data_IF_379484558241
#
_entry.id   IF_379484558241
#
_cell.length_a   1.000
_cell.length_b   1.000
_cell.length_c   1.000
_cell.angle_alpha   90.00
_cell.angle_beta   90.00
_cell.angle_gamma   90.00
#
_symmetry.space_group_name_H-M   'P 1'
#
loop_
_entity.id
_entity.type
_entity.pdbx_description
1 polymer ?
#
# COMPACT_ATOMS: atom_id res chain seq x y z
N UNK A 1 -39.83 8.47 12.18
CA UNK A 1 -38.86 8.58 10.58
C UNK A 1 -37.84 8.31 10.99
N UNK A 2 -36.12 7.97 10.66
CA UNK A 2 -35.23 7.68 11.26
C UNK A 2 -34.63 8.69 10.20
N UNK A 3 -34.20 10.05 10.57
CA UNK A 3 -33.45 10.84 9.47
C UNK A 3 -32.13 10.36 9.42
N UNK A 4 -31.76 10.36 8.17
CA UNK A 4 -30.66 9.59 7.41
C UNK A 4 -29.65 11.02 7.02
N UNK A 5 -28.75 10.91 7.98
CA UNK A 5 -28.04 12.18 7.66
C UNK A 5 -26.30 11.61 6.84
N UNK A 6 -26.40 12.31 5.95
CA UNK A 6 -25.21 12.44 4.81
C UNK A 6 -24.36 12.76 5.32
N UNK A 7 -22.40 12.09 5.40
CA UNK A 7 -21.55 12.56 5.36
C UNK A 7 -20.92 12.64 4.59
N UNK A 8 -19.71 14.11 4.11
CA UNK A 8 -19.44 14.18 2.77
C UNK A 8 -20.11 14.20 1.99
N UNK A 9 -19.54 13.00 0.74
CA UNK A 9 -19.88 12.79 -0.10
C UNK A 9 -21.26 11.30 -0.27
N UNK A 10 -21.34 11.41 1.51
CA UNK A 10 -22.02 10.08 1.00
C UNK A 10 -21.54 8.59 0.95
N UNK A 11 -20.65 9.02 0.89
CA UNK A 11 -20.13 7.05 0.40
C UNK A 11 -19.51 6.60 2.01
N UNK A 12 -19.53 5.05 1.53
CA UNK A 12 -18.63 4.29 2.91
C UNK A 12 -17.32 4.90 3.46
N UNK A 13 -16.16 5.68 2.72
CA UNK A 13 -15.11 6.37 3.34
C UNK A 13 -15.44 7.37 3.90
N UNK A 14 -16.44 8.38 3.44
CA UNK A 14 -16.95 9.41 4.16
C UNK A 14 -17.21 9.24 5.98
N UNK A 15 -17.77 8.08 5.60
CA UNK A 15 -18.37 7.41 7.16
C UNK A 15 -17.20 6.83 8.17
N UNK A 16 -16.61 6.01 7.25
CA UNK A 16 -15.34 5.78 7.84
C UNK A 16 -14.56 6.75 8.48
N UNK A 17 -14.31 7.87 8.10
CA UNK A 17 -13.51 8.80 8.11
C UNK A 17 -14.14 9.84 9.26
N UNK A 18 -15.36 10.28 9.40
CA UNK A 18 -16.19 10.53 10.62
C UNK A 18 -15.88 9.76 11.65
N UNK A 19 -16.44 8.24 11.57
CA UNK A 19 -16.31 7.93 12.92
C UNK A 19 -14.62 7.08 13.12
N UNK A 20 -13.71 7.73 12.24
CA UNK A 20 -12.41 7.82 12.48
C UNK A 20 -11.60 8.36 13.51
N UNK A 21 -12.39 9.86 12.82
CA UNK A 21 -11.89 11.41 13.58
C UNK A 21 -13.02 11.30 15.04
N UNK A 22 -14.32 10.88 15.10
CA UNK A 22 -14.95 10.72 16.67
C UNK A 22 -14.40 9.99 17.13
N UNK A 23 -13.77 8.82 16.82
CA UNK A 23 -12.69 7.95 18.23
C UNK A 23 -11.46 8.90 18.57
N UNK A 24 -10.60 8.93 17.53
CA UNK A 24 -9.33 9.68 17.90
C UNK A 24 -9.59 11.30 18.75
N UNK A 25 -10.61 11.91 18.44
CA UNK A 25 -11.15 13.02 19.42
C UNK A 25 -11.50 12.70 20.95
N UNK A 26 -12.32 11.57 21.23
CA UNK A 26 -12.97 10.84 22.15
C UNK A 26 -11.38 10.56 23.48
N UNK A 27 -11.05 9.89 22.47
CA UNK A 27 -9.35 9.36 22.63
C UNK A 27 -8.58 10.26 23.32
N UNK A 28 -8.74 11.73 23.02
CA UNK A 28 -7.71 12.85 23.26
C UNK A 28 -6.42 12.77 21.97
N UNK A 29 -6.30 12.26 20.77
CA UNK A 29 -5.19 11.77 20.54
C UNK A 29 -5.07 12.74 19.20
N UNK A 30 -3.79 13.60 19.13
CA UNK A 30 -3.39 14.20 18.12
C UNK A 30 -3.96 14.12 17.25
N UNK A 31 -5.20 14.70 16.20
CA UNK A 31 -5.41 14.79 14.67
C UNK A 31 -4.41 15.66 13.81
N UNK A 32 -3.61 16.23 14.07
CA UNK A 32 -3.12 17.61 13.34
C UNK A 32 -2.61 16.57 12.12
N UNK A 33 -1.95 15.83 11.96
CA UNK A 33 -1.78 14.96 10.77
C UNK A 33 -2.36 13.38 10.93
N UNK A 34 -3.39 12.84 10.12
CA UNK A 34 -3.72 11.10 10.35
C UNK A 34 -2.87 11.07 8.99
N UNK A 35 -2.50 9.68 9.08
CA UNK A 35 -1.59 8.82 8.18
C UNK A 35 -2.42 7.53 7.61
N UNK A 36 -2.49 7.20 6.35
CA UNK A 36 -3.23 6.14 5.96
C UNK A 36 -1.96 5.17 4.88
N UNK A 37 -2.28 4.19 5.38
CA UNK A 37 -0.97 3.51 5.03
C UNK A 37 -1.47 2.43 4.19
N UNK A 38 -0.59 1.86 2.87
CA UNK A 38 -1.14 0.91 1.96
C UNK A 38 -0.04 -0.09 1.87
N UNK A 39 0.29 -0.99 1.70
CA UNK A 39 0.80 -1.85 1.82
C UNK A 39 1.14 -2.94 0.54
N UNK A 40 1.96 -2.92 -0.18
CA UNK A 40 2.43 -3.74 -1.47
C UNK A 40 3.43 -4.81 -0.98
N UNK A 41 3.27 -5.96 -0.73
CA UNK A 41 3.49 -7.43 -0.58
C UNK A 41 4.67 -7.47 -2.22
N UNK A 42 6.06 -7.63 -2.14
CA UNK A 42 6.91 -7.42 -3.20
C UNK A 42 7.35 -9.28 -4.03
N UNK A 43 6.24 -10.09 -3.45
CA UNK A 43 6.64 -11.31 -3.62
C UNK A 43 6.18 -11.76 -5.11
N UNK A 44 5.43 -10.80 -5.55
CA UNK A 44 5.15 -11.51 -7.10
C UNK A 44 3.94 -9.78 -7.67
N UNK A 45 3.53 -10.45 -8.94
CA UNK A 45 3.09 -9.04 -9.72
C UNK A 45 2.09 -8.57 -9.00
N UNK A 46 1.65 -7.58 -8.98
CA UNK A 46 0.40 -6.36 -8.67
C UNK A 46 -0.59 -6.66 -9.46
N UNK A 47 -1.82 -7.31 -8.81
CA UNK A 47 -3.17 -7.71 -9.34
C UNK A 47 -4.34 -6.59 -9.10
N UNK A 48 -5.56 -6.38 -9.48
CA UNK A 48 -6.43 -5.91 -9.46
C UNK A 48 -6.92 -5.98 -7.68
N UNK A 49 -6.40 -6.31 -6.87
CA UNK A 49 -6.74 -6.48 -5.20
C UNK A 49 -5.78 -5.68 -4.78
N UNK A 50 -4.55 -5.35 -5.15
CA UNK A 50 -3.55 -4.84 -4.76
C UNK A 50 -3.95 -3.67 -4.86
N UNK A 51 -3.87 -3.35 -6.16
CA UNK A 51 -4.70 -1.85 -6.60
C UNK A 51 -5.80 -1.73 -5.95
N UNK A 52 -6.85 -2.18 -5.88
CA UNK A 52 -8.01 -1.74 -4.78
C UNK A 52 -7.43 -1.50 -3.78
N UNK A 53 -6.41 -2.78 -2.97
CA UNK A 53 -6.04 -1.83 -1.58
C UNK A 53 -5.47 -0.43 -1.99
N UNK A 54 -4.60 -0.22 -2.56
CA UNK A 54 -4.29 1.60 -2.80
C UNK A 54 -4.80 1.91 -3.21
N UNK A 55 -6.65 1.64 -3.52
CA UNK A 55 -7.10 2.98 -4.29
C UNK A 55 -8.39 3.11 -2.78
N UNK A 56 -8.56 2.71 -1.99
CA UNK A 56 -9.09 2.12 -0.74
C UNK A 56 -8.25 3.27 0.27
N UNK A 57 -7.18 3.29 0.07
CA UNK A 57 -6.00 3.93 1.17
C UNK A 57 -6.43 5.21 0.92
N UNK A 58 -6.08 5.59 -0.23
CA UNK A 58 -6.28 6.99 -1.12
C UNK A 58 -7.47 7.58 -0.54
N UNK A 59 -8.79 6.93 -0.83
CA UNK A 59 -9.92 7.06 -0.99
C UNK A 59 -10.17 7.71 0.30
N UNK A 60 -9.28 7.50 1.85
CA UNK A 60 -9.77 7.57 3.31
C UNK A 60 -8.61 8.44 3.08
N UNK A 61 -7.68 8.99 2.51
CA UNK A 61 -6.65 9.84 2.94
C UNK A 61 -7.87 11.14 2.23
N UNK A 62 -8.49 11.29 0.82
CA UNK A 62 -8.83 12.04 0.70
C UNK A 62 -10.10 12.42 1.34
N UNK A 63 -10.91 11.64 2.01
CA UNK A 63 -12.44 11.81 2.69
C UNK A 63 -11.73 12.59 4.27
N UNK A 64 -10.79 12.38 4.76
CA UNK A 64 -10.23 13.17 5.84
C UNK A 64 -9.57 14.63 5.18
N UNK A 65 -9.33 14.73 4.09
CA UNK A 65 -9.21 16.14 3.55
C UNK A 65 -10.20 17.09 3.34
N UNK A 66 -11.66 15.81 3.07
CA UNK A 66 -12.70 16.92 2.84
C UNK A 66 -13.59 16.96 3.82
N UNK A 67 -12.95 15.97 5.30
CA UNK A 67 -13.53 16.82 6.27
C UNK A 67 -12.76 18.01 7.23
N UNK A 68 -12.06 18.37 6.39
CA UNK A 68 -11.31 19.54 6.46
C UNK A 68 -9.75 19.61 7.81
N UNK A 69 -9.11 17.98 7.42
CA UNK A 69 -8.23 17.02 8.29
C UNK A 69 -6.59 17.20 7.44
N UNK A 70 -5.54 17.59 7.66
CA UNK A 70 -4.25 16.73 6.86
C UNK A 70 -4.21 15.63 6.95
N UNK A 71 -4.18 15.15 5.69
CA UNK A 71 -3.93 13.45 5.62
C UNK A 71 -3.00 13.56 4.60
N UNK A 72 -1.79 12.37 5.03
CA UNK A 72 -0.97 12.00 4.21
C UNK A 72 -1.32 10.18 3.98
N UNK A 73 -0.94 9.63 2.30
CA UNK A 73 -0.75 8.16 1.93
C UNK A 73 0.65 8.03 2.45
N UNK A 74 1.17 6.87 3.17
CA UNK A 74 2.29 6.24 3.18
C UNK A 74 2.05 4.90 2.07
N UNK A 75 2.33 4.71 1.51
CA UNK A 75 2.54 3.63 0.15
C UNK A 75 4.02 3.50 0.43
N UNK A 76 3.72 1.55 1.05
CA UNK A 76 5.76 0.97 1.12
C UNK A 76 5.25 -0.01 0.42
N UNK A 77 6.88 -1.10 0.02
CA UNK A 77 6.72 -2.35 0.10
C UNK A 77 7.58 -3.10 0.99
N UNK A 78 6.87 -4.16 0.86
CA UNK A 78 7.71 -5.60 1.36
C UNK A 78 8.90 -5.72 0.97
N UNK A 79 9.71 -5.05 0.09
CA UNK A 79 10.25 -5.47 -0.58
C UNK A 79 12.41 -6.32 0.51
N UNK A 80 12.39 -6.19 1.79
CA UNK A 80 13.01 -6.78 2.74
C UNK A 80 13.07 -8.08 3.04
N UNK A 81 11.50 -8.68 2.57
CA UNK A 81 11.11 -9.90 3.00
C UNK A 81 11.62 -10.85 2.22
N UNK A 82 12.10 -12.03 2.75
CA UNK A 82 12.80 -13.42 2.00
C UNK A 82 11.86 -14.07 0.62
N UNK A 83 12.55 -13.63 -0.66
CA UNK A 83 11.95 -14.95 -1.57
C UNK A 83 11.27 -16.10 -1.06
N UNK A 84 9.80 -16.45 -0.73
CA UNK A 84 9.38 -17.34 -0.32
C UNK A 84 8.96 -18.36 -1.04
N UNK A 85 8.89 -17.82 -2.63
CA UNK A 85 8.90 -18.67 -3.92
C UNK A 85 9.02 -17.85 -5.17
N UNK A 86 9.25 -19.06 -6.23
CA UNK A 86 9.74 -17.66 -7.36
C UNK A 86 8.15 -17.95 -8.28
N UNK A 87 7.87 -16.61 -8.50
CA UNK A 87 6.84 -16.69 -9.00
C UNK A 87 6.55 -16.60 -10.42
N UNK A 88 5.65 -17.53 -11.43
CA UNK A 88 5.68 -17.88 -12.64
C UNK A 88 5.51 -16.58 -13.52
N UNK A 89 6.61 -16.43 -13.99
CA UNK A 89 7.04 -15.68 -15.34
C UNK A 89 8.05 -15.24 -14.66
N UNK A 90 9.37 -14.91 -13.72
CA UNK A 90 10.30 -14.42 -13.06
C UNK A 90 11.28 -15.47 -13.30
N UNK A 91 12.28 -15.11 -13.87
CA UNK A 91 13.27 -16.23 -14.43
C UNK A 91 14.65 -15.77 -13.31
N UNK A 92 14.46 -16.51 -11.96
CA UNK A 92 15.23 -16.63 -10.77
C UNK A 92 15.43 -17.73 -10.51
N UNK A 93 17.05 -18.18 -10.37
CA UNK A 93 16.95 -19.76 -9.73
C UNK A 93 16.92 -19.77 -8.41
N UNK A 94 16.41 -21.06 -7.68
CA UNK A 94 16.10 -21.45 -6.95
C UNK A 94 16.77 -21.52 -5.94
N UNK A 95 18.54 -21.12 -5.96
CA UNK A 95 19.01 -20.83 -4.92
C UNK A 95 19.11 -19.24 -4.32
N UNK A 96 18.04 -18.98 -4.73
CA UNK A 96 17.61 -17.32 -4.48
C UNK A 96 16.68 -17.40 -3.77
N UNK A 97 15.60 -17.94 -3.12
CA UNK A 97 14.75 -18.75 -2.44
C UNK A 97 15.48 -17.81 -0.75
N UNK A 98 14.47 -17.57 -0.30
CA UNK A 98 14.77 -16.99 1.29
C UNK A 98 15.47 -15.59 1.18
N UNK A 99 16.46 -15.18 0.25
CA UNK A 99 16.76 -14.12 -0.21
C UNK A 99 16.09 -12.56 -0.59
N UNK A 100 16.34 -11.62 0.14
CA UNK A 100 15.85 -10.36 -0.08
C UNK A 100 15.12 -10.07 -1.60
N UNK A 101 13.79 -9.91 -1.49
CA UNK A 101 13.05 -9.27 -2.95
C UNK A 101 13.42 -8.07 -3.19
N UNK A 102 14.41 -7.31 -3.05
CA UNK A 102 15.01 -6.06 -3.59
C UNK A 102 16.11 -6.35 -4.05
N UNK A 103 16.96 -7.42 -4.22
CA UNK A 103 17.67 -7.95 -5.37
C UNK A 103 17.38 -8.50 -5.74
N UNK A 104 16.28 -8.92 -6.63
CA UNK A 104 15.50 -9.19 -7.69
C UNK A 104 15.23 -7.96 -8.66
N UNK A 105 14.47 -7.03 -7.56
CA UNK A 105 14.28 -5.49 -8.62
C UNK A 105 15.13 -4.77 -9.52
N UNK A 106 16.30 -5.11 -8.87
CA UNK A 106 17.51 -3.99 -9.52
C UNK A 106 18.12 -4.59 -10.63
N UNK A 107 17.97 -5.80 -11.34
CA UNK A 107 18.95 -5.72 -12.70
C UNK A 107 18.09 -5.15 -13.44
N UNK A 108 18.19 -4.16 -14.11
CA UNK A 108 18.47 -3.53 -15.36
C UNK A 108 18.89 -5.16 -16.55
N UNK A 109 17.84 -4.47 -18.07
CA UNK A 109 18.37 -5.42 -18.83
C UNK A 109 19.92 -5.43 -19.27
N UNK A 110 20.42 -4.27 -18.92
CA UNK A 110 22.43 -4.07 -18.90
C UNK A 110 22.77 -5.06 -17.93
N UNK A 111 22.72 -5.69 -16.58
CA UNK A 111 22.72 -6.07 -15.67
C UNK A 111 23.17 -8.04 -16.17
N UNK A 112 22.13 -7.89 -16.47
CA UNK A 112 22.34 -9.87 -17.39
C UNK A 112 23.16 -9.44 -18.16
N UNK A 113 23.36 -8.71 -19.23
CA UNK A 113 24.24 -8.95 -20.16
C UNK A 113 25.76 -8.74 -19.79
N UNK A 114 25.83 -8.65 -18.55
CA UNK A 114 27.38 -8.74 -18.02
C UNK A 114 27.75 -10.01 -17.23
N UNK A 115 27.04 -10.85 -16.87
CA UNK A 115 27.18 -12.04 -16.54
C UNK A 115 27.44 -13.07 -17.65
N UNK A 116 26.76 -13.07 -18.78
CA UNK A 116 27.14 -13.71 -19.57
C UNK A 116 28.35 -14.15 -20.39
N UNK A 117 29.16 -12.88 -20.19
CA UNK A 117 30.80 -12.98 -21.19
C UNK A 117 31.97 -12.79 -19.93
N UNK A 118 32.07 -14.29 -19.27
CA UNK A 118 33.07 -14.62 -18.99
C UNK A 118 32.73 -15.92 -18.29
N UNK A 119 32.51 -16.86 -19.31
CA UNK A 119 32.78 -18.28 -19.59
C UNK A 119 33.52 -18.66 -21.23
#
# INVERSE_FOLDING_TARGET
>A
MTEHQTIGKGTWIDKLASELLERENSLGRNTDLIRVESGLGASGIPHIGSLGDAVRAYGVKLALENLGYKSELIAYSDDLDGLRKIPEGLDVDNDQIGRRVLQFQTQTPRDVMNHTVNT
#
